data_IF_938641062010
#
_entry.id   IF_938641062010
#
_cell.length_a   1.000
_cell.length_b   1.000
_cell.length_c   1.000
_cell.angle_alpha   90.00
_cell.angle_beta   90.00
_cell.angle_gamma   90.00
#
_symmetry.space_group_name_H-M   'P 1'
#
loop_
_entity.id
_entity.type
_entity.pdbx_description
1 polymer ?
#
# COMPACT_ATOMS: atom_id res chain seq x y z
N UNK A 1 -22.43 -21.71 -0.11
CA UNK A 1 -22.31 -21.64 1.50
C UNK A 1 -21.07 -22.49 1.33
N UNK A 2 -20.23 -21.48 1.73
CA UNK A 2 -19.19 -22.33 1.94
C UNK A 2 -19.12 -23.14 3.69
N UNK A 3 -18.81 -24.12 3.54
CA UNK A 3 -19.31 -24.70 4.41
C UNK A 3 -17.52 -26.24 5.42
N UNK A 4 -16.87 -25.95 4.48
CA UNK A 4 -15.91 -27.41 4.01
C UNK A 4 -14.86 -26.50 5.68
N UNK A 5 -14.76 -25.38 5.71
CA UNK A 5 -13.92 -24.72 6.63
C UNK A 5 -14.28 -24.50 8.00
N UNK A 6 -13.39 -25.33 8.80
CA UNK A 6 -13.00 -25.37 10.28
C UNK A 6 -11.87 -24.04 10.48
N UNK A 7 -12.39 -23.51 11.90
CA UNK A 7 -11.38 -22.47 12.24
C UNK A 7 -11.32 -23.16 14.10
N UNK A 8 -10.24 -23.11 14.77
CA UNK A 8 -10.13 -23.71 15.70
C UNK A 8 -8.72 -22.37 16.48
N UNK A 9 -9.50 -21.44 17.73
CA UNK A 9 -8.74 -20.65 18.09
C UNK A 9 -8.79 -20.94 19.41
N UNK A 10 -7.35 -20.74 19.55
CA UNK A 10 -6.76 -20.77 21.09
C UNK A 10 -5.65 -20.02 21.72
N UNK A 11 -5.81 -19.24 22.98
CA UNK A 11 -4.58 -18.35 23.29
C UNK A 11 -3.86 -18.45 23.63
N UNK A 12 -2.94 -18.65 23.33
CA UNK A 12 -1.43 -19.43 23.86
C UNK A 12 -1.15 -17.99 24.86
N UNK A 13 -0.54 -18.10 25.74
CA UNK A 13 0.35 -17.50 27.10
C UNK A 13 1.49 -18.39 28.11
N UNK A 14 1.33 -19.92 27.84
CA UNK A 14 2.15 -20.54 28.19
C UNK A 14 2.14 -21.81 27.37
N UNK A 15 3.49 -22.40 27.73
CA UNK A 15 4.11 -23.53 26.71
C UNK A 15 2.80 -24.88 27.35
N UNK A 16 2.19 -24.85 27.82
CA UNK A 16 1.23 -25.62 28.37
C UNK A 16 -0.32 -25.39 27.14
N UNK A 17 -0.43 -24.41 27.23
CA UNK A 17 -1.97 -24.07 26.28
C UNK A 17 -1.20 -24.52 25.03
N UNK A 18 0.07 -24.23 24.55
CA UNK A 18 0.51 -25.31 23.37
C UNK A 18 0.26 -26.35 23.31
N UNK A 19 0.30 -27.58 24.74
CA UNK A 19 -0.15 -28.93 24.53
C UNK A 19 -2.04 -29.04 24.41
N UNK A 20 -2.29 -28.10 25.17
CA UNK A 20 -3.77 -28.17 24.74
C UNK A 20 -4.58 -27.52 23.76
N UNK A 21 -3.68 -27.26 22.63
CA UNK A 21 -4.29 -26.62 21.43
C UNK A 21 -3.84 -28.13 21.19
N UNK A 22 -2.43 -28.80 20.97
CA UNK A 22 -2.79 -29.92 20.51
C UNK A 22 -3.86 -30.96 20.55
N UNK A 23 -3.80 -30.76 21.80
CA UNK A 23 -4.79 -31.78 22.47
C UNK A 23 -6.45 -31.86 21.70
N UNK A 24 -6.71 -30.53 21.76
CA UNK A 24 -8.29 -29.93 20.92
C UNK A 24 -7.93 -30.60 19.28
N UNK A 25 -6.93 -30.59 18.64
CA UNK A 25 -6.38 -31.12 17.21
C UNK A 25 -6.93 -32.31 17.70
N UNK A 26 -5.87 -32.63 18.31
CA UNK A 26 -6.54 -34.15 18.18
C UNK A 26 -7.91 -34.75 18.23
N UNK A 27 -8.49 -34.41 18.83
CA UNK A 27 -10.11 -34.31 19.80
C UNK A 27 -10.97 -34.05 18.10
N UNK A 28 -10.50 -32.80 17.66
CA UNK A 28 -11.27 -32.98 16.52
C UNK A 28 -11.08 -33.79 15.17
N UNK A 29 -9.85 -34.26 14.99
CA UNK A 29 -9.47 -35.26 13.88
C UNK A 29 -10.15 -36.70 14.48
N UNK A 30 -10.42 -36.66 15.95
CA UNK A 30 -11.21 -38.08 16.35
C UNK A 30 -12.66 -37.99 16.38
N UNK A 31 -13.43 -36.96 16.34
CA UNK A 31 -14.30 -36.52 16.04
C UNK A 31 -15.04 -36.26 14.23
N UNK A 32 -13.94 -36.10 13.68
CA UNK A 32 -14.18 -35.75 12.34
C UNK A 32 -14.24 -37.62 11.94
N UNK A 33 -13.26 -38.06 12.15
CA UNK A 33 -12.99 -40.06 11.99
C UNK A 33 -14.60 -41.05 12.32
N UNK A 34 -14.51 -40.27 13.67
CA UNK A 34 -16.34 -41.01 14.27
C UNK A 34 -17.24 -40.46 13.55
N UNK A 35 -17.41 -39.95 12.97
CA UNK A 35 -18.53 -39.05 12.10
C UNK A 35 -18.10 -39.45 10.24
N UNK A 36 -17.13 -40.21 9.82
CA UNK A 36 -16.93 -40.81 8.62
C UNK A 36 -16.49 -39.44 7.54
N UNK A 37 -16.02 -38.10 8.65
CA UNK A 37 -14.82 -36.81 7.27
C UNK A 37 -14.00 -37.20 7.65
N UNK A 38 -13.40 -36.93 6.34
CA UNK A 38 -11.85 -37.16 5.71
C UNK A 38 -11.68 -35.57 5.90
N UNK A 39 -10.64 -34.89 6.71
CA UNK A 39 -9.69 -34.08 6.69
C UNK A 39 -8.53 -33.85 5.49
N UNK A 40 -8.57 -32.64 5.09
CA UNK A 40 -7.91 -32.34 3.73
C UNK A 40 -6.68 -31.90 4.71
N UNK A 41 -5.36 -32.72 4.90
CA UNK A 41 -4.41 -31.90 5.53
C UNK A 41 -3.56 -31.15 5.37
N UNK A 42 -3.29 -31.44 3.78
CA UNK A 42 -2.36 -30.59 3.02
C UNK A 42 -2.85 -28.91 2.99
N UNK A 43 -4.68 -28.56 2.96
CA UNK A 43 -4.80 -27.70 3.23
C UNK A 43 -4.83 -27.13 4.12
N UNK A 44 -4.48 -27.72 5.66
CA UNK A 44 -4.59 -27.03 7.19
C UNK A 44 -3.10 -26.13 7.23
N UNK A 45 -3.36 -25.17 7.47
CA UNK A 45 -2.23 -23.99 8.01
C UNK A 45 -2.89 -23.50 9.33
N UNK A 46 -1.88 -23.24 9.97
CA UNK A 46 -1.27 -22.70 11.06
C UNK A 46 -1.17 -21.22 11.27
N UNK A 47 -2.16 -20.67 11.71
CA UNK A 47 -1.52 -19.45 11.92
C UNK A 47 -1.43 -18.51 13.37
N UNK A 48 -0.63 -17.80 13.51
CA UNK A 48 -0.46 -17.21 15.06
C UNK A 48 -0.39 -15.58 14.80
N UNK A 49 -1.61 -15.12 15.61
CA UNK A 49 -1.59 -13.82 15.87
C UNK A 49 -0.30 -12.91 17.04
N UNK A 50 0.50 -12.47 17.50
CA UNK A 50 1.05 -11.63 18.54
C UNK A 50 1.24 -10.03 18.04
N UNK A 51 1.35 -9.69 19.53
CA UNK A 51 1.59 -8.29 19.28
C UNK A 51 3.40 -8.22 18.88
N UNK A 52 3.92 -8.77 19.17
CA UNK A 52 5.86 -8.92 19.43
C UNK A 52 5.95 -9.05 17.45
N UNK A 53 7.49 -9.05 18.10
CA UNK A 53 8.19 -9.50 16.22
C UNK A 53 8.23 -10.98 16.05
N UNK A 54 8.73 -11.26 16.67
CA UNK A 54 8.44 -12.48 17.03
C UNK A 54 7.88 -13.69 17.60
N UNK A 55 7.42 -14.51 17.63
CA UNK A 55 6.26 -15.77 18.04
C UNK A 55 7.03 -15.80 19.61
N UNK A 56 6.52 -15.56 20.67
CA UNK A 56 7.36 -15.75 21.73
C UNK A 56 7.12 -17.30 22.04
N UNK A 57 6.27 -17.98 21.62
CA UNK A 57 6.31 -19.18 21.78
C UNK A 57 6.40 -20.19 20.46
N UNK A 58 7.64 -20.84 20.16
CA UNK A 58 7.41 -21.94 19.02
C UNK A 58 7.21 -23.43 19.36
N UNK A 59 5.92 -24.02 19.18
CA UNK A 59 5.68 -25.05 19.18
C UNK A 59 5.24 -25.54 17.78
N UNK A 60 5.73 -26.97 17.55
CA UNK A 60 5.10 -27.14 16.32
C UNK A 60 3.97 -28.15 16.33
N UNK A 61 2.79 -27.93 15.73
CA UNK A 61 1.91 -28.70 15.73
C UNK A 61 1.44 -29.61 14.17
N UNK A 62 1.01 -30.69 14.96
CA UNK A 62 0.99 -32.28 13.68
C UNK A 62 -0.79 -32.75 13.74
N UNK A 63 -0.93 -33.00 12.45
CA UNK A 63 -2.09 -33.65 12.42
C UNK A 63 -2.15 -35.03 11.69
N UNK A 64 -2.76 -36.08 12.58
CA UNK A 64 -2.00 -37.07 11.86
C UNK A 64 -0.74 -38.04 11.59
N UNK A 65 0.14 -37.09 12.48
CA UNK A 65 1.22 -37.42 11.81
C UNK A 65 2.16 -36.19 11.20
N UNK A 66 1.77 -35.71 10.59
CA UNK A 66 2.07 -34.24 9.52
C UNK A 66 1.99 -33.40 9.97
N UNK A 67 3.18 -32.34 10.02
CA UNK A 67 3.15 -31.11 11.32
C UNK A 67 2.70 -30.28 9.84
N UNK A 68 2.01 -28.64 10.53
CA UNK A 68 1.54 -28.00 9.58
C UNK A 68 2.15 -26.96 9.52
N UNK A 69 1.87 -26.21 8.60
CA UNK A 69 2.87 -25.42 7.78
C UNK A 69 1.97 -24.21 8.43
N UNK A 70 2.95 -23.25 8.67
CA UNK A 70 2.65 -21.89 9.70
C UNK A 70 2.65 -21.51 8.69
N UNK A 71 1.57 -20.74 8.31
CA UNK A 71 1.20 -18.96 7.28
C UNK A 71 1.69 -17.94 7.96
N UNK A 72 2.83 -17.88 7.68
CA UNK A 72 3.01 -16.85 8.41
C UNK A 72 2.44 -15.57 8.18
N UNK A 73 1.89 -14.54 9.27
CA UNK A 73 1.19 -13.72 8.85
C UNK A 73 1.96 -12.72 9.36
N UNK A 74 2.83 -11.73 9.09
CA UNK A 74 3.35 -10.88 9.36
C UNK A 74 2.45 -9.79 9.19
N UNK A 75 2.36 -9.34 10.44
CA UNK A 75 1.41 -8.30 11.17
C UNK A 75 1.48 -6.89 10.53
N UNK A 76 2.79 -6.72 9.90
CA UNK A 76 3.07 -5.47 9.70
C UNK A 76 2.70 -5.44 7.35
N UNK A 77 2.72 -6.19 7.19
CA UNK A 77 2.52 -6.60 5.42
C UNK A 77 0.91 -6.59 5.51
N UNK A 78 0.11 -7.42 6.05
CA UNK A 78 -1.12 -7.29 6.46
C UNK A 78 -1.55 -5.86 6.92
N UNK A 79 -1.10 -5.19 7.47
CA UNK A 79 -1.55 -3.65 8.02
C UNK A 79 -1.09 -2.83 7.04
N UNK A 80 0.03 -3.24 6.37
CA UNK A 80 0.24 -2.24 5.32
C UNK A 80 -0.97 -2.15 3.91
N UNK A 81 -1.33 -3.61 3.75
CA UNK A 81 -2.16 -4.12 2.69
C UNK A 81 -3.71 -3.15 3.17
N UNK A 82 -4.03 -3.06 4.13
CA UNK A 82 -5.15 -2.50 4.96
C UNK A 82 -5.49 -1.46 4.98
N UNK A 83 -4.00 -0.66 4.95
CA UNK A 83 -4.17 1.07 4.95
C UNK A 83 -3.89 1.48 3.59
N UNK A 84 -3.08 0.45 2.35
CA UNK A 84 -3.24 0.93 1.10
C UNK A 84 -4.39 0.84 0.58
N UNK A 85 -5.61 -0.34 0.95
CA UNK A 85 -7.09 -0.73 0.38
C UNK A 85 -8.00 0.59 1.10
N UNK A 86 -7.86 0.72 2.23
CA UNK A 86 -9.14 1.54 2.58
C UNK A 86 -9.13 2.84 3.16
N UNK A 87 -7.19 2.92 3.22
CA UNK A 87 -7.06 4.73 3.65
C UNK A 87 -6.28 4.90 2.37
N UNK A 88 -5.52 5.15 1.88
CA UNK A 88 -4.61 5.36 0.65
C UNK A 88 -5.47 5.35 -0.25
N UNK A 89 -6.50 4.48 -0.65
CA UNK A 89 -7.15 4.38 -1.64
C UNK A 89 -8.23 5.52 -1.71
N UNK A 90 -8.64 6.11 -0.72
CA UNK A 90 -9.30 7.31 -0.30
C UNK A 90 -8.72 8.21 -0.46
N UNK A 91 -7.51 8.85 -0.16
CA UNK A 91 -6.72 9.75 -0.33
C UNK A 91 -5.92 10.08 -1.56
N UNK A 92 -5.86 8.43 -2.47
CA UNK A 92 -5.66 9.00 -3.94
C UNK A 92 -6.79 8.86 -4.83
N UNK A 93 -7.71 8.61 -4.58
CA UNK A 93 -9.08 8.67 -5.44
C UNK A 93 -9.31 10.44 -5.53
N UNK A 94 -9.37 10.37 -6.88
CA UNK A 94 -9.61 12.47 -7.84
C UNK A 94 -8.46 12.97 -7.36
N UNK A 95 -7.44 12.87 -6.60
CA UNK A 95 -6.31 13.65 -6.10
C UNK A 95 -5.73 14.22 -7.47
N UNK A 96 -5.57 14.03 -8.76
CA UNK A 96 -5.24 14.81 -9.55
C UNK A 96 -6.61 15.80 -10.16
N UNK A 97 -7.74 16.17 -8.88
CA UNK A 97 -8.68 16.95 -9.66
C UNK A 97 -8.27 17.94 -8.18
N UNK A 98 -8.34 17.62 -7.10
CA UNK A 98 -8.51 18.19 -5.75
C UNK A 98 -7.23 18.60 -5.19
N UNK A 99 -6.54 18.20 -5.68
CA UNK A 99 -4.93 18.50 -4.99
C UNK A 99 -5.06 20.10 -4.93
N UNK A 100 -4.91 20.34 -3.72
CA UNK A 100 -4.46 21.68 -3.37
C UNK A 100 -3.08 22.21 -3.51
N UNK A 101 -2.07 22.68 -4.16
CA UNK A 101 -0.88 22.63 -4.06
C UNK A 101 -0.51 23.63 -2.50
N UNK A 102 -1.25 24.03 -1.85
CA UNK A 102 -0.85 24.57 -0.82
C UNK A 102 0.01 23.63 -0.10
N UNK A 103 1.29 24.38 0.42
CA UNK A 103 2.19 23.14 1.10
C UNK A 103 1.59 22.91 2.57
N UNK A 104 0.73 23.75 2.99
CA UNK A 104 -0.08 23.46 4.50
C UNK A 104 -1.15 22.00 4.13
N UNK A 105 -1.87 21.97 3.03
CA UNK A 105 -2.97 20.85 2.97
C UNK A 105 -2.28 19.59 2.42
N UNK A 106 -0.97 19.99 1.38
CA UNK A 106 -0.28 18.58 1.41
C UNK A 106 0.12 17.82 2.98
N UNK A 107 0.68 18.95 4.12
CA UNK A 107 1.49 18.45 5.21
C UNK A 107 0.14 18.04 5.95
N UNK A 108 -0.76 18.31 5.69
CA UNK A 108 -2.30 17.68 6.58
C UNK A 108 -2.58 16.16 6.20
N UNK A 109 -1.96 15.81 4.72
CA UNK A 109 -2.56 14.43 4.52
C UNK A 109 -1.63 13.86 4.33
N UNK A 110 -0.11 14.20 4.70
CA UNK A 110 0.84 13.67 4.39
C UNK A 110 1.09 13.05 6.39
N UNK A 111 0.20 13.87 7.25
CA UNK A 111 0.16 13.19 8.38
C UNK A 111 -0.90 11.99 8.86
N UNK A 112 -1.46 11.73 8.15
CA UNK A 112 -2.49 11.26 7.85
C UNK A 112 -1.75 9.57 7.74
N UNK A 113 -0.50 9.42 6.88
CA UNK A 113 0.43 8.81 6.16
C UNK A 113 1.58 8.61 7.84
N UNK A 114 1.97 9.57 8.15
CA UNK A 114 2.83 9.70 9.44
C UNK A 114 2.14 9.29 10.77
N UNK A 115 1.06 9.73 10.78
CA UNK A 115 0.40 9.01 12.36
C UNK A 115 0.79 7.10 12.01
N UNK A 116 0.31 6.57 10.61
CA UNK A 116 0.52 5.38 10.50
C UNK A 116 1.27 4.33 10.41
N UNK A 117 2.62 5.50 9.70
CA UNK A 117 4.03 5.44 9.77
C UNK A 117 4.65 5.26 11.62
N UNK A 118 3.83 5.80 12.14
CA UNK A 118 4.41 6.30 13.77
C UNK A 118 3.64 4.76 14.33
N UNK A 119 2.85 3.87 14.13
CA UNK A 119 2.00 3.07 14.79
C UNK A 119 3.11 1.97 14.36
N UNK A 120 3.63 1.92 12.56
CA UNK A 120 4.39 0.82 12.00
C UNK A 120 5.38 0.53 12.78
N UNK A 121 5.91 1.76 12.62
CA UNK A 121 7.50 1.35 13.63
C UNK A 121 7.56 1.21 15.50
N UNK A 122 6.46 1.63 15.40
CA UNK A 122 6.02 0.93 16.92
C UNK A 122 5.98 -0.32 17.29
N UNK A 123 5.34 -0.99 16.01
CA UNK A 123 5.13 -2.28 16.45
C UNK A 123 6.07 -3.24 15.46
N UNK A 124 7.20 -2.26 14.66
CA UNK A 124 8.27 -3.25 13.77
C UNK A 124 9.72 -2.68 14.35
N UNK A 125 9.13 -2.68 15.85
CA UNK A 125 11.00 -2.04 16.39
C UNK A 125 11.59 -1.56 15.19
N UNK A 126 11.58 -0.40 14.49
CA UNK A 126 12.13 0.27 13.47
C UNK A 126 12.52 1.87 14.10
N UNK A 127 13.77 2.16 14.32
CA UNK A 127 14.18 2.95 14.88
C UNK A 127 13.61 4.31 13.82
N UNK A 128 12.99 5.40 14.39
CA UNK A 128 12.39 6.38 13.64
C UNK A 128 12.37 7.44 14.05
N UNK A 129 13.42 8.31 13.92
CA UNK A 129 14.12 9.26 14.32
C UNK A 129 12.67 10.51 14.23
N UNK A 130 12.84 11.40 15.18
CA UNK A 130 12.12 12.61 14.88
C UNK A 130 11.67 13.12 13.68
N UNK A 131 10.51 13.25 13.12
CA UNK A 131 10.43 13.71 11.89
C UNK A 131 11.16 12.87 10.55
N UNK A 132 11.74 11.93 10.71
CA UNK A 132 12.56 11.10 9.51
C UNK A 132 11.61 9.69 9.85
N UNK A 133 10.49 9.39 8.48
CA UNK A 133 10.27 8.27 8.71
C UNK A 133 10.62 7.41 7.64
N UNK A 134 11.54 7.73 6.94
CA UNK A 134 12.37 7.03 5.31
C UNK A 134 12.73 5.65 5.61
N UNK A 135 13.18 5.29 6.87
CA UNK A 135 13.42 3.66 7.42
C UNK A 135 12.12 2.96 7.44
N UNK A 136 11.07 3.44 7.79
CA UNK A 136 9.94 2.62 8.18
C UNK A 136 9.03 2.66 6.33
N UNK A 137 9.29 3.83 5.47
CA UNK A 137 9.22 4.08 4.13
C UNK A 137 9.71 2.51 3.41
N UNK A 138 10.84 2.19 3.62
CA UNK A 138 12.04 1.90 3.20
C UNK A 138 11.40 0.37 3.47
N UNK A 139 11.35 -0.14 4.51
CA UNK A 139 11.04 -1.46 5.04
C UNK A 139 9.78 -2.01 5.31
N UNK A 140 8.43 -0.99 4.68
CA UNK A 140 7.27 -1.47 3.95
C UNK A 140 7.12 -1.31 2.52
N UNK A 141 8.01 -0.86 1.79
CA UNK A 141 8.06 -0.63 0.32
C UNK A 141 6.72 0.21 0.52
N UNK A 142 7.05 1.55 0.88
CA UNK A 142 6.01 2.90 0.84
C UNK A 142 6.87 4.20 0.02
N UNK A 143 5.91 4.86 -0.66
CA UNK A 143 6.44 6.35 -1.19
C UNK A 143 5.26 7.14 -0.56
N UNK A 144 5.77 8.46 -0.18
CA UNK A 144 5.51 9.41 0.23
C UNK A 144 3.68 9.70 -0.30
N UNK A 145 2.67 10.11 0.12
CA UNK A 145 1.55 10.99 -0.20
C UNK A 145 1.98 11.49 -1.46
N UNK A 146 2.74 12.69 -1.07
CA UNK A 146 3.38 13.35 -2.05
C UNK A 146 3.74 13.24 -3.47
N UNK A 147 4.86 12.05 -3.32
CA UNK A 147 5.15 11.53 -4.42
C UNK A 147 3.97 10.55 -5.39
N UNK A 148 3.06 9.91 -4.61
CA UNK A 148 2.26 9.30 -5.21
C UNK A 148 1.31 10.16 -5.62
N UNK A 149 0.98 11.60 -5.36
CA UNK A 149 0.26 12.76 -5.76
C UNK A 149 0.93 12.59 -7.54
N UNK A 150 2.17 13.24 -7.36
CA UNK A 150 2.94 13.40 -8.59
C UNK A 150 3.41 12.43 -9.40
N UNK A 151 3.05 11.08 -9.22
CA UNK A 151 3.13 9.98 -10.02
C UNK A 151 1.61 10.13 -10.75
N UNK A 152 0.59 10.33 -9.65
CA UNK A 152 -0.93 9.91 -10.38
C UNK A 152 -0.98 11.05 -11.62
N UNK A 153 0.07 12.29 -11.18
CA UNK A 153 -0.54 13.82 -12.46
C UNK A 153 0.02 12.92 -13.41
N UNK A 154 1.72 12.62 -13.79
CA UNK A 154 2.47 12.22 -14.85
C UNK A 154 1.18 10.98 -15.00
N UNK A 155 0.76 10.12 -14.94
CA UNK A 155 0.57 8.83 -15.41
C UNK A 155 -0.71 9.30 -16.41
N UNK A 156 -1.56 10.41 -15.66
CA UNK A 156 -3.31 10.85 -16.09
C UNK A 156 -2.32 11.54 -17.55
N UNK A 157 -1.50 12.73 -17.11
CA UNK A 157 -0.84 13.14 -18.24
C UNK A 157 -0.54 11.95 -19.54
N UNK A 158 0.01 11.58 -19.06
CA UNK A 158 1.01 10.49 -19.84
C UNK A 158 -0.37 9.42 -20.98
N UNK A 159 -1.09 8.69 -20.01
CA UNK A 159 -2.57 8.57 -20.91
C UNK A 159 -3.45 9.24 -21.78
N UNK A 160 -3.51 10.54 -21.37
CA UNK A 160 -3.94 11.52 -21.92
C UNK A 160 -3.18 11.78 -23.45
N UNK A 161 -2.20 11.89 -23.43
CA UNK A 161 -1.05 12.33 -24.64
C UNK A 161 -0.83 10.61 -25.33
N UNK A 162 -1.03 9.67 -24.53
CA UNK A 162 -1.12 8.26 -25.37
C UNK A 162 -2.52 7.87 -26.29
N UNK A 163 -3.19 8.64 -25.63
CA UNK A 163 -4.59 8.06 -26.08
C UNK A 163 -5.17 7.12 -25.02
N UNK A 164 -4.76 6.75 -24.12
CA UNK A 164 -5.37 5.72 -23.16
C UNK A 164 -6.77 6.34 -22.34
N UNK A 165 -6.74 7.75 -22.38
CA UNK A 165 -7.93 8.53 -21.88
C UNK A 165 -8.57 8.91 -23.19
N UNK A 166 -9.89 9.26 -23.59
CA UNK A 166 -9.92 9.42 -24.86
C UNK A 166 -11.08 11.08 -24.47
N UNK A 167 -9.92 12.12 -23.94
CA UNK A 167 -11.26 13.35 -24.09
C UNK A 167 -10.22 14.27 -25.16
N UNK A 168 -10.56 14.55 -26.28
CA UNK A 168 -10.21 15.64 -27.28
C UNK A 168 -10.19 17.50 -26.75
N UNK A 169 -11.53 17.66 -25.59
CA UNK A 169 -11.35 18.80 -24.77
C UNK A 169 -10.06 19.01 -23.64
N UNK A 170 -9.55 17.60 -23.03
CA UNK A 170 -8.31 17.87 -22.20
C UNK A 170 -7.08 18.03 -23.38
N UNK A 171 -6.81 17.45 -24.32
CA UNK A 171 -6.13 17.09 -25.28
C UNK A 171 -5.67 18.99 -25.60
N UNK A 172 -7.00 19.23 -26.28
CA UNK A 172 -6.79 20.60 -26.46
C UNK A 172 -6.59 21.68 -25.62
N UNK A 173 -6.17 21.48 -24.42
CA UNK A 173 -5.70 22.67 -23.25
C UNK A 173 -4.58 22.04 -23.18
N UNK A 174 -3.95 20.96 -23.91
CA UNK A 174 -2.59 20.71 -23.44
C UNK A 174 -1.78 22.04 -24.64
N UNK A 175 -0.34 22.51 -23.69
CA UNK A 175 0.36 23.41 -24.41
C UNK A 175 1.39 23.14 -24.84
N UNK A 176 2.09 22.07 -26.00
CA UNK A 176 2.97 22.14 -26.01
C UNK A 176 3.71 22.93 -26.63
N UNK A 177 5.23 22.35 -26.04
CA UNK A 177 6.55 23.59 -26.36
C UNK A 177 6.82 23.56 -27.83
N UNK A 178 6.48 24.26 -28.74
CA UNK A 178 7.59 23.76 -30.68
C UNK A 178 8.34 24.46 -29.78
N UNK A 179 9.68 23.74 -30.27
CA UNK A 179 11.40 25.10 -30.45
C UNK A 179 11.54 25.31 -31.81
N UNK A 180 11.46 26.78 -31.90
CA UNK A 180 11.22 27.32 -33.40
C UNK A 180 12.83 27.50 -33.59
N UNK A 181 13.81 27.67 -32.50
CA UNK A 181 15.31 28.03 -32.52
C UNK A 181 16.03 27.40 -31.41
N UNK A 182 17.38 27.03 -32.08
CA UNK A 182 18.50 26.34 -31.02
C UNK A 182 18.35 26.76 -29.19
N UNK A 183 17.27 26.63 -28.74
CA UNK A 183 16.96 26.51 -27.77
C UNK A 183 17.31 25.36 -27.23
N UNK A 184 18.31 25.59 -25.67
CA UNK A 184 18.92 24.68 -24.41
C UNK A 184 17.66 24.19 -23.64
N UNK A 185 16.64 25.08 -23.72
CA UNK A 185 15.81 24.43 -23.11
C UNK A 185 15.06 23.06 -23.74
N UNK A 186 14.92 21.93 -22.48
CA UNK A 186 14.16 21.00 -22.41
C UNK A 186 12.80 20.35 -22.32
N UNK A 187 12.22 21.87 -21.69
CA UNK A 187 10.86 21.72 -21.29
C UNK A 187 9.80 21.55 -22.68
N UNK A 188 9.10 20.72 -22.02
CA UNK A 188 8.06 19.82 -22.83
C UNK A 188 6.45 20.70 -23.37
N UNK A 189 6.20 21.51 -21.85
CA UNK A 189 4.77 22.13 -22.10
C UNK A 189 5.48 23.67 -22.04
N UNK A 190 4.58 24.31 -22.53
CA UNK A 190 4.28 25.82 -22.24
C UNK A 190 3.31 25.98 -21.00
N UNK A 191 4.21 26.86 -20.22
CA UNK A 191 3.47 27.31 -18.82
C UNK A 191 2.38 28.35 -18.90
N UNK A 192 1.52 28.74 -19.23
CA UNK A 192 0.58 30.04 -18.85
C UNK A 192 1.27 30.84 -18.06
N UNK A 193 1.23 31.92 -17.80
CA UNK A 193 1.10 32.71 -16.33
C UNK A 193 0.11 32.75 -15.71
N UNK A 194 0.59 32.85 -14.41
CA UNK A 194 -1.10 33.14 -13.64
C UNK A 194 -1.10 33.86 -12.23
N UNK A 195 -1.63 34.58 -12.51
CA UNK A 195 -1.54 35.71 -11.05
C UNK A 195 -2.07 35.05 -9.62
N UNK A 196 -3.15 34.11 -10.18
CA UNK A 196 -3.81 33.44 -8.92
C UNK A 196 -2.99 32.35 -8.40
N UNK A 197 -2.90 31.75 -6.95
CA UNK A 197 -2.43 30.39 -7.09
C UNK A 197 -3.69 29.33 -7.35
N UNK A 198 -4.89 29.59 -7.21
CA UNK A 198 -6.03 28.41 -7.50
C UNK A 198 -5.52 28.37 -9.05
N UNK A 199 -5.79 29.17 -10.37
CA UNK A 199 -5.07 29.02 -11.64
C UNK A 199 -4.31 28.39 -11.89
N UNK A 200 -2.77 28.81 -11.11
CA UNK A 200 -1.22 28.14 -11.00
C UNK A 200 -1.38 26.92 -10.92
N UNK A 201 -2.36 26.37 -9.36
CA UNK A 201 -2.87 24.62 -9.03
C UNK A 201 -3.81 24.27 -9.61
N UNK A 202 -4.50 24.29 -10.97
CA UNK A 202 -5.37 23.99 -11.92
C UNK A 202 -4.63 22.47 -12.46
N UNK A 203 -5.52 21.54 -12.56
CA UNK A 203 -5.20 19.93 -12.91
C UNK A 203 -4.13 20.30 -13.94
N UNK A 204 -4.67 21.25 -14.91
CA UNK A 204 -3.56 21.21 -16.63
C UNK A 204 -2.59 21.80 -16.28
N UNK A 205 -2.28 22.93 -16.06
CA UNK A 205 -1.09 23.92 -15.34
C UNK A 205 -0.20 23.13 -14.54
N UNK A 206 -1.10 22.41 -12.95
CA UNK A 206 -0.07 21.53 -12.79
C UNK A 206 0.67 19.95 -13.74
N UNK A 207 0.10 19.50 -13.80
CA UNK A 207 0.63 18.40 -14.92
C UNK A 207 1.77 18.51 -15.58
N UNK A 208 1.61 19.71 -16.61
CA UNK A 208 2.22 20.42 -17.75
C UNK A 208 4.05 20.46 -16.76
N UNK A 209 3.43 21.20 -15.66
CA UNK A 209 4.43 22.22 -14.63
C UNK A 209 5.61 20.63 -13.97
N UNK A 210 4.64 19.70 -13.57
CA UNK A 210 5.07 18.80 -13.05
C UNK A 210 6.18 17.37 -14.39
N UNK A 211 5.79 17.87 -15.65
CA UNK A 211 5.83 17.34 -16.39
C UNK A 211 7.42 17.65 -17.12
N UNK A 212 7.46 19.00 -16.83
CA UNK A 212 8.76 19.80 -17.39
C UNK A 212 9.76 19.48 -16.28
N UNK A 213 9.73 19.58 -14.86
CA UNK A 213 10.58 19.07 -13.53
C UNK A 213 11.49 17.51 -14.30
N UNK A 214 10.00 16.73 -14.95
CA UNK A 214 10.90 15.20 -14.96
C UNK A 214 11.69 15.44 -16.64
N UNK A 215 12.47 15.38 -16.83
CA UNK A 215 13.27 15.23 -18.40
C UNK A 215 12.73 14.29 -19.15
N UNK A 216 12.61 13.11 -18.24
CA UNK A 216 12.26 11.64 -19.18
C UNK A 216 11.11 11.64 -19.42
N UNK A 217 10.24 12.90 -19.36
CA UNK A 217 8.38 12.19 -19.13
C UNK A 217 7.92 11.65 -20.74
N UNK A 218 8.07 12.45 -21.69
CA UNK A 218 7.82 12.27 -23.01
C UNK A 218 9.14 11.40 -24.05
N UNK A 219 9.94 10.99 -23.20
CA UNK A 219 11.44 10.22 -23.74
C UNK A 219 10.69 8.48 -23.23
N UNK A 220 9.51 7.83 -23.75
CA UNK A 220 9.50 6.61 -23.59
C UNK A 220 10.87 5.63 -23.62
N UNK A 221 10.69 4.48 -22.89
CA UNK A 221 11.08 3.24 -23.39
C UNK A 221 10.39 2.66 -24.33
#
# INVERSE_FOLDING_TARGET
MFADDIKLFHRISTPQDCILLQDDLNSLVTWAATHGLDLCIPKCSLMAFYRSLSCPISFNYSISGVLLEFAEFLWTSSLKVLFCSFVRSKLEYGAVIWCQATMSDSYQLERIQRKFLKCASFTSSIDCPPHDYNPVLCHLVLTTLADRRVQTNLSVLAKLINGQIDSPVLLNKLNFRIKVFNSRSVFKFHIPFCSVNYLRNCPMSRMMRLANEVPSFLLGD
#
